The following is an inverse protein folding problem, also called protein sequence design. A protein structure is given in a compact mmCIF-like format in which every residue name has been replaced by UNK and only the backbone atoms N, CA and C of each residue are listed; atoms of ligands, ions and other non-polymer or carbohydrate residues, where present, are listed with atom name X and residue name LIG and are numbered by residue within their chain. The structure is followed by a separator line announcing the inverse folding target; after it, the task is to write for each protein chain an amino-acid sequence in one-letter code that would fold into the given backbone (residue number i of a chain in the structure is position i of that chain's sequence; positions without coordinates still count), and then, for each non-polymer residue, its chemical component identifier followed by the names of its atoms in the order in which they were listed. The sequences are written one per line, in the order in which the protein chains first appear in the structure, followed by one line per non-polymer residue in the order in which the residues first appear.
data_IF_691286763093
#
_entry.id   IF_691286763093
#
_cell.length_a   1.000
_cell.length_b   1.000
_cell.length_c   1.000
_cell.angle_alpha   90.00
_cell.angle_beta   90.00
_cell.angle_gamma   90.00
#
_symmetry.space_group_name_H-M   'P 1'
#
loop_
_entity.id
_entity.type
_entity.pdbx_description
1 polymer ?
#
# COMPACT_ATOMS: atom_id res chain seq x y z
N UNK A 1 19.26 13.90 -11.91
CA UNK A 1 19.71 12.67 -11.78
C UNK A 1 18.68 11.86 -11.06
N UNK A 2 18.84 10.45 -11.65
CA UNK A 2 18.60 9.42 -11.08
C UNK A 2 18.06 9.29 -9.59
N UNK A 3 16.51 9.32 -9.23
CA UNK A 3 16.41 8.49 -7.89
C UNK A 3 16.90 7.34 -7.92
N UNK A 4 17.85 6.63 -6.93
CA UNK A 4 17.90 5.61 -6.57
C UNK A 4 17.11 5.48 -5.27
N UNK A 5 16.36 4.16 -5.80
CA UNK A 5 15.82 3.25 -4.59
C UNK A 5 16.42 2.92 -3.68
N UNK A 6 16.93 3.72 -2.50
CA UNK A 6 17.74 3.13 -1.17
C UNK A 6 17.43 1.55 -1.02
N UNK A 7 19.12 1.27 -0.61
CA UNK A 7 18.92 0.34 -0.04
C UNK A 7 17.96 0.19 1.38
N UNK A 8 17.30 -1.43 1.06
CA UNK A 8 16.21 -1.55 2.01
C UNK A 8 17.00 -2.65 2.88
N UNK A 9 16.15 -3.03 4.39
CA UNK A 9 16.81 -4.00 4.95
C UNK A 9 15.32 -5.21 5.10
N UNK A 10 15.61 -6.23 4.94
CA UNK A 10 15.02 -7.75 4.89
C UNK A 10 14.35 -8.06 6.54
N UNK A 11 12.98 -8.30 7.24
CA UNK A 11 12.49 -8.38 8.56
C UNK A 11 11.93 -10.22 8.04
N UNK A 12 13.11 -11.17 8.38
CA UNK A 12 12.69 -12.58 8.39
C UNK A 12 11.99 -12.84 9.60
N UNK A 13 10.13 -13.06 8.97
CA UNK A 13 9.64 -13.32 9.63
C UNK A 13 9.18 -14.97 10.09
N UNK A 14 8.71 -15.36 11.04
CA UNK A 14 8.54 -16.62 11.56
C UNK A 14 8.35 -17.90 10.67
N UNK A 15 7.32 -17.65 9.38
CA UNK A 15 7.09 -18.67 8.40
C UNK A 15 7.68 -18.39 7.08
N UNK A 16 9.01 -17.98 7.34
CA UNK A 16 10.26 -17.75 6.59
C UNK A 16 10.01 -17.11 5.33
N UNK A 17 9.43 -16.35 4.90
CA UNK A 17 9.24 -15.18 4.00
C UNK A 17 10.23 -13.65 4.92
N UNK A 18 10.53 -13.29 3.54
CA UNK A 18 11.12 -11.91 4.00
C UNK A 18 10.19 -10.85 3.51
N UNK A 19 10.13 -10.09 4.46
CA UNK A 19 9.26 -8.53 4.48
C UNK A 19 10.37 -7.91 4.22
N UNK A 20 10.59 -6.82 2.82
CA UNK A 20 11.57 -5.69 2.60
C UNK A 20 10.84 -4.63 3.02
N UNK A 21 11.58 -3.41 3.86
CA UNK A 21 11.32 -2.22 3.97
C UNK A 21 12.32 -1.02 4.24
N UNK A 22 12.21 -0.12 4.06
CA UNK A 22 13.26 1.40 4.14
C UNK A 22 12.72 2.21 5.48
N UNK A 23 13.47 2.42 6.26
CA UNK A 23 13.66 3.08 7.83
C UNK A 23 14.33 4.35 7.81
N UNK A 24 13.42 5.11 8.27
CA UNK A 24 14.31 6.84 7.94
C UNK A 24 13.55 7.06 9.56
N UNK A 25 14.74 7.21 10.32
CA UNK A 25 14.60 7.76 11.91
C UNK A 25 15.25 9.33 12.11
N UNK A 26 14.44 9.99 13.24
CA UNK A 26 14.56 11.22 13.61
C UNK A 26 16.11 10.83 14.49
N UNK A 27 16.63 12.10 15.01
CA UNK A 27 17.93 11.77 16.06
C UNK A 27 17.56 11.22 17.04
N UNK A 28 16.06 11.07 17.56
CA UNK A 28 15.50 10.78 18.72
C UNK A 28 15.05 9.05 18.81
N UNK A 29 15.43 8.78 19.66
CA UNK A 29 15.67 7.08 19.74
C UNK A 29 14.29 6.53 20.19
N UNK A 30 14.04 6.86 20.82
CA UNK A 30 12.30 7.35 21.34
C UNK A 30 11.26 7.53 20.75
N UNK A 31 11.20 7.98 19.06
CA UNK A 31 10.59 8.45 18.52
C UNK A 31 8.98 7.28 18.26
N UNK A 32 7.98 8.27 18.07
CA UNK A 32 7.02 7.03 17.76
C UNK A 32 7.14 6.92 16.32
N UNK A 33 6.45 5.94 15.94
CA UNK A 33 6.52 4.67 14.23
C UNK A 33 5.97 5.61 13.65
N UNK A 34 5.71 5.47 12.20
CA UNK A 34 4.89 5.38 11.43
C UNK A 34 5.30 4.41 10.57
N UNK A 35 4.20 3.37 10.27
CA UNK A 35 4.12 2.45 9.29
C UNK A 35 3.00 2.58 7.81
N UNK A 36 4.27 2.93 6.71
CA UNK A 36 3.69 3.22 5.35
C UNK A 36 3.27 1.98 4.45
N UNK A 37 2.09 1.52 4.29
CA UNK A 37 1.26 0.53 3.79
C UNK A 37 1.08 0.72 2.16
N UNK A 38 1.43 0.29 1.09
CA UNK A 38 1.13 1.03 -0.41
C UNK A 38 0.39 0.12 -0.69
N UNK A 39 -0.41 0.69 -2.24
CA UNK A 39 -1.69 0.08 -2.79
C UNK A 39 -1.36 -1.10 -3.13
N UNK A 40 -2.04 -1.62 -4.09
CA UNK A 40 -2.24 -3.15 -5.05
C UNK A 40 -1.75 -2.36 -6.46
N UNK A 41 -1.74 -1.38 -7.05
CA UNK A 41 -1.41 -0.70 -8.42
C UNK A 41 -0.39 -1.68 -9.09
N UNK A 42 0.19 -1.57 -10.26
CA UNK A 42 1.16 -2.54 -10.93
C UNK A 42 2.38 -1.79 -10.84
N UNK A 43 3.40 -2.80 -10.25
CA UNK A 43 4.95 -2.14 -10.09
C UNK A 43 4.82 -1.35 -8.54
N UNK A 44 3.63 -1.52 -7.76
CA UNK A 44 3.28 -0.73 -6.61
C UNK A 44 4.84 -1.45 -5.33
N UNK A 45 5.34 -0.51 -4.91
CA UNK A 45 5.87 -0.59 -4.05
C UNK A 45 6.26 0.33 -2.91
N UNK A 46 6.21 0.31 -1.37
CA UNK A 46 6.42 1.10 -0.52
C UNK A 46 6.90 2.60 -0.83
N UNK A 47 8.20 2.79 -1.96
CA UNK A 47 9.17 3.51 -1.90
C UNK A 47 8.48 4.33 -3.16
N UNK A 48 7.47 3.64 -3.97
CA UNK A 48 7.75 4.57 -5.22
C UNK A 48 5.48 4.97 -4.56
N UNK A 49 5.32 4.62 -3.48
CA UNK A 49 4.29 5.62 -3.15
C UNK A 49 4.56 6.48 -2.02
N UNK A 50 5.37 6.37 -1.01
CA UNK A 50 6.28 7.24 -0.56
C UNK A 50 6.84 8.02 -0.04
N UNK A 51 7.56 7.87 -0.71
CA UNK A 51 9.26 8.68 -0.66
C UNK A 51 9.16 10.15 -0.49
N UNK A 52 7.80 10.80 -1.08
CA UNK A 52 7.78 11.85 -0.58
C UNK A 52 7.63 12.25 0.88
N UNK A 53 7.07 11.33 1.14
CA UNK A 53 6.52 12.28 2.72
C UNK A 53 7.63 11.54 4.20
N UNK A 54 8.37 10.74 3.95
CA UNK A 54 9.50 10.64 5.00
C UNK A 54 9.91 11.19 5.43
N UNK A 55 10.42 12.36 4.65
CA UNK A 55 11.30 13.17 5.09
C UNK A 55 10.71 14.17 6.30
N UNK A 56 9.11 14.81 6.15
CA UNK A 56 8.06 15.33 6.56
C UNK A 56 7.92 14.75 8.01
N UNK A 57 7.76 13.33 7.82
CA UNK A 57 7.36 12.92 9.42
C UNK A 57 8.49 12.59 9.84
N UNK A 58 9.76 12.43 9.58
CA UNK A 58 11.16 12.56 10.42
C UNK A 58 11.52 13.94 10.91
N UNK A 59 11.04 14.95 10.55
CA UNK A 59 11.47 16.61 10.63
C UNK A 59 10.28 16.53 12.21
N UNK A 60 9.24 15.98 11.77
CA UNK A 60 7.88 15.74 12.61
C UNK A 60 8.47 15.13 13.77
N UNK A 61 9.27 14.68 13.82
CA UNK A 61 9.44 13.54 14.63
C UNK A 61 9.28 12.20 15.19
N UNK A 62 9.11 11.56 14.22
CA UNK A 62 8.77 9.75 13.82
C UNK A 62 9.75 9.51 13.00
N UNK A 63 9.23 8.09 13.65
CA UNK A 63 10.35 7.11 12.64
C UNK A 63 9.34 6.86 12.12
N UNK A 64 9.84 6.72 10.70
CA UNK A 64 8.77 6.46 9.36
C UNK A 64 9.44 5.18 8.76
N UNK A 65 8.93 4.57 8.56
CA UNK A 65 9.32 2.85 8.21
C UNK A 65 8.00 2.75 6.71
N UNK A 66 8.32 2.50 5.45
CA UNK A 66 8.13 2.33 4.04
C UNK A 66 7.88 0.44 3.87
N UNK A 67 6.96 -0.33 4.34
CA UNK A 67 6.99 -1.19 3.91
C UNK A 67 6.75 -1.99 2.80
N UNK A 68 7.47 -2.88 1.65
CA UNK A 68 6.96 -3.51 1.05
C UNK A 68 5.77 -4.50 1.28
N UNK A 69 4.66 -4.64 0.74
CA UNK A 69 3.43 -5.67 1.12
C UNK A 69 4.13 -7.11 0.36
N UNK A 70 3.44 -8.16 0.96
CA UNK A 70 3.58 -9.66 0.73
C UNK A 70 2.95 -9.60 -1.10
N UNK A 71 4.20 -10.59 -1.99
CA UNK A 71 3.45 -10.27 -3.45
C UNK A 71 4.19 -8.69 -4.32
N UNK A 72 4.74 -7.85 -3.87
CA UNK A 72 4.96 -6.41 -4.28
C UNK A 72 6.42 -6.32 -3.97
N UNK A 73 7.06 -5.07 -4.40
CA UNK A 73 8.22 -4.69 -4.38
C UNK A 73 9.38 -6.11 -4.17
N UNK A 74 9.86 -5.81 -3.27
CA UNK A 74 11.19 -6.72 -2.87
C UNK A 74 11.13 -7.80 -1.76
N UNK A 75 9.88 -7.78 -1.44
CA UNK A 75 8.78 -8.45 -0.37
C UNK A 75 9.22 -10.02 -1.03
N UNK A 76 8.59 -11.28 -0.21
CA UNK A 76 8.60 -12.29 -0.81
C UNK A 76 7.53 -12.35 -1.47
N UNK A 77 6.94 -13.25 -2.41
CA UNK A 77 6.18 -13.20 -2.98
C UNK A 77 5.36 -14.67 -3.57
N UNK A 78 5.14 -15.30 -2.57
CA UNK A 78 4.36 -16.52 -3.23
C UNK A 78 3.68 -16.93 -3.91
N UNK A 79 3.37 -18.17 -4.81
CA UNK A 79 2.55 -18.27 -5.41
C UNK A 79 1.26 -19.30 -5.35
N UNK A 80 1.46 -19.64 -4.54
CA UNK A 80 0.24 -20.75 -3.49
C UNK A 80 -0.82 -20.04 -2.72
N UNK A 81 -0.30 -18.74 -1.92
CA UNK A 81 -1.17 -17.85 -1.29
C UNK A 81 -2.26 -17.50 -1.68
N UNK A 82 -3.13 -17.39 -0.98
CA UNK A 82 -4.65 -16.69 -1.13
C UNK A 82 -4.36 -15.11 -0.30
N UNK A 83 -4.10 -14.21 -0.92
CA UNK A 83 -3.71 -12.91 -0.64
C UNK A 83 -4.83 -12.23 -0.17
N UNK A 84 -5.71 -12.78 1.14
CA UNK A 84 -6.88 -12.22 1.96
C UNK A 84 -5.96 -11.33 2.76
N UNK A 85 -6.91 -10.23 3.46
CA UNK A 85 -7.06 -9.18 4.07
C UNK A 85 -6.33 -9.86 5.66
N UNK A 86 -6.53 -10.92 5.78
CA UNK A 86 -6.22 -11.80 7.33
C UNK A 86 -4.38 -12.10 6.94
N UNK A 87 -4.18 -12.49 5.41
CA UNK A 87 -3.34 -12.78 5.19
C UNK A 87 -1.71 -12.01 5.44
N UNK A 88 -2.63 -10.05 4.96
CA UNK A 88 -2.02 -9.08 4.78
C UNK A 88 -1.77 -8.57 6.40
N UNK A 89 -2.66 -8.84 6.90
CA UNK A 89 -2.29 -8.54 8.65
C UNK A 89 -1.72 -9.00 9.70
N UNK A 90 -2.09 -10.49 9.30
CA UNK A 90 -0.85 -11.31 9.80
C UNK A 90 0.66 -11.12 9.55
N UNK A 91 1.05 -10.59 8.09
CA UNK A 91 2.31 -10.20 7.65
C UNK A 91 2.83 -8.65 8.53
N UNK A 92 1.82 -7.80 8.36
CA UNK A 92 1.98 -6.88 9.37
C UNK A 92 2.05 -6.58 10.89
N UNK A 93 1.53 -7.89 11.74
CA UNK A 93 1.90 -8.24 12.81
C UNK A 93 3.37 -8.74 13.58
N UNK A 94 3.39 -9.63 12.26
CA UNK A 94 4.65 -10.30 12.79
C UNK A 94 5.66 -9.33 12.22
N UNK A 95 5.63 -8.12 11.42
CA UNK A 95 6.60 -7.28 11.27
C UNK A 95 6.60 -6.39 12.11
N UNK A 96 5.91 -5.98 13.04
CA UNK A 96 5.88 -5.32 14.16
C UNK A 96 6.44 -5.95 15.32
N UNK A 97 5.90 -7.00 15.58
CA UNK A 97 6.58 -7.85 16.24
C UNK A 97 8.42 -7.54 16.13
N UNK A 98 8.60 -8.12 15.05
CA UNK A 98 9.87 -8.27 14.53
C UNK A 98 10.86 -7.17 14.70
N UNK A 99 10.25 -5.57 14.76
CA UNK A 99 10.82 -4.51 14.67
C UNK A 99 10.76 -4.20 16.36
N UNK A 100 10.11 -4.56 17.47
CA UNK A 100 10.20 -4.48 18.41
C UNK A 100 8.77 -2.88 18.51
N UNK A 101 7.83 -2.93 17.94
CA UNK A 101 6.76 -1.93 17.38
C UNK A 101 5.56 -2.20 18.15
N UNK A 102 5.31 -1.48 19.60
CA UNK A 102 4.46 -1.99 20.16
C UNK A 102 3.26 -1.21 19.86
N UNK A 103 3.19 -0.17 19.09
CA UNK A 103 2.03 0.79 18.86
C UNK A 103 2.47 1.69 17.85
N UNK A 104 1.93 1.83 16.53
CA UNK A 104 2.00 2.81 15.62
C UNK A 104 1.34 3.60 14.88
N UNK A 105 1.19 4.43 14.73
CA UNK A 105 0.82 5.21 13.09
C UNK A 105 0.27 4.54 12.18
N UNK A 106 -0.75 4.34 11.31
CA UNK A 106 -0.60 3.72 9.97
C UNK A 106 -1.07 4.39 9.05
N UNK A 107 -0.13 4.39 7.94
CA UNK A 107 -0.45 5.43 6.63
C UNK A 107 -0.66 4.44 5.97
N UNK A 108 -1.95 4.49 5.46
CA UNK A 108 -2.46 3.12 4.38
C UNK A 108 -2.81 3.74 2.51
N UNK A 109 -2.32 3.82 2.16
CA UNK A 109 -3.45 3.89 0.48
C UNK A 109 -3.53 2.31 -0.06
N UNK A 110 -4.80 3.08 -0.61
CA UNK A 110 -5.76 2.19 -1.39
C UNK A 110 -5.82 0.34 -0.60
N UNK A 111 -5.31 -0.30 -0.68
CA UNK A 111 -5.39 -1.74 -0.42
C UNK A 111 -4.09 -1.90 1.07
N UNK A 112 -3.42 -0.97 0.96
CA UNK A 112 -2.63 -0.76 2.44
C UNK A 112 -3.79 0.31 2.96
N UNK A 113 -4.64 0.86 2.88
CA UNK A 113 -6.01 1.11 3.72
C UNK A 113 -6.49 0.43 4.38
N UNK A 114 -7.11 -0.76 3.37
CA UNK A 114 -7.83 -1.68 4.05
C UNK A 114 -7.10 -2.40 4.75
N UNK A 115 -5.95 -3.06 4.73
CA UNK A 115 -4.96 -3.11 5.82
C UNK A 115 -5.15 -2.66 6.88
N UNK A 116 -4.61 -1.49 6.70
CA UNK A 116 -4.57 -0.83 8.09
C UNK A 116 -6.04 -0.66 9.08
N UNK A 117 -7.06 -0.52 8.31
CA UNK A 117 -7.82 -0.08 9.03
C UNK A 117 -8.14 -2.25 9.58
N UNK A 118 -8.36 -3.02 8.84
CA UNK A 118 -8.54 -4.46 9.35
C UNK A 118 -7.45 -4.60 10.74
N UNK A 119 -6.49 -4.38 10.54
CA UNK A 119 -5.21 -4.67 11.76
C UNK A 119 -5.82 -3.31 12.86
N UNK A 120 -6.40 -2.25 12.86
CA UNK A 120 -7.00 -1.62 13.58
C UNK A 120 -8.22 -2.01 14.43
N UNK A 121 -9.21 -2.94 13.50
CA UNK A 121 -9.77 -3.44 13.68
C UNK A 121 -9.36 -4.65 14.91
N UNK A 122 -8.37 -5.81 14.74
CA UNK A 122 -8.01 -6.90 15.22
C UNK A 122 -6.87 -6.05 16.27
N UNK A 123 -6.36 -5.49 16.11
CA UNK A 123 -5.53 -4.58 17.65
C UNK A 123 -5.46 -3.41 17.63
N UNK A 124 -6.41 -3.10 18.49
CA UNK A 124 -7.04 -1.56 18.58
C UNK A 124 -5.98 -0.97 19.38
N UNK A 125 -5.14 -1.50 20.38
CA UNK A 125 -4.14 -1.01 21.03
C UNK A 125 -2.59 -1.38 20.34
N UNK A 126 -2.45 -1.89 19.69
CA UNK A 126 -1.34 -1.41 18.33
C UNK A 126 -1.20 -0.34 17.68
N UNK A 127 -2.30 0.33 17.41
CA UNK A 127 -2.78 1.37 16.78
C UNK A 127 -3.09 2.80 17.01
N UNK A 128 -2.25 3.61 17.18
CA UNK A 128 -2.50 5.22 18.06
C UNK A 128 -2.96 5.67 16.81
N UNK A 129 -3.10 6.38 15.33
CA UNK A 129 -3.79 6.21 15.10
C UNK A 129 -3.83 5.86 13.50
N UNK A 130 -5.06 6.34 12.54
CA UNK A 130 -4.67 5.81 11.27
C UNK A 130 -4.55 7.42 10.05
N UNK A 131 -4.04 6.80 8.56
CA UNK A 131 -4.01 8.05 7.98
C UNK A 131 -4.53 7.32 6.58
N UNK A 132 -5.72 7.83 6.21
CA UNK A 132 -5.55 6.53 5.02
C UNK A 132 -6.12 7.75 3.45
N UNK A 133 -5.61 7.31 2.55
CA UNK A 133 -5.51 7.61 1.27
C UNK A 133 -6.05 7.00 0.38
N UNK A 134 -7.40 7.00 -0.04
CA UNK A 134 -8.46 6.39 -0.75
C UNK A 134 -8.31 4.75 -0.67
N UNK A 135 -8.83 4.68 0.51
CA UNK A 135 -9.13 3.39 1.41
C UNK A 135 -9.80 2.48 0.53
N UNK A 136 -9.04 1.29 0.26
CA UNK A 136 -10.24 0.03 -0.39
C UNK A 136 -10.74 -0.70 0.85
N UNK A 137 -11.53 -1.51 0.76
CA UNK A 137 -12.56 -1.96 1.32
C UNK A 137 -13.67 -1.35 1.83
N UNK A 138 -14.36 -0.26 1.81
CA UNK A 138 -15.26 0.30 2.08
C UNK A 138 -16.39 0.67 0.83
N UNK A 139 -16.12 0.35 -0.09
CA UNK A 139 -17.29 -0.20 -1.07
C UNK A 139 -17.52 -1.48 -1.29
N UNK A 140 -18.88 -1.69 -2.20
CA UNK A 140 -19.07 -2.62 -2.84
C UNK A 140 -18.18 -3.22 -3.92
N UNK A 141 -18.11 -4.34 -4.06
CA UNK A 141 -16.74 -5.08 -5.24
C UNK A 141 -17.20 -4.34 -6.55
N UNK A 142 -18.59 -4.36 -6.84
CA UNK A 142 -19.29 -4.19 -8.10
C UNK A 142 -19.36 -1.96 -8.32
N UNK A 143 -18.25 -1.87 -7.44
CA UNK A 143 -18.38 -0.40 -7.34
C UNK A 143 -16.55 -0.44 -7.89
N UNK A 144 -16.40 -0.52 -6.92
CA UNK A 144 -14.69 -1.01 -7.82
C UNK A 144 -14.74 -1.21 -9.61
N UNK A 145 -15.26 -2.52 -9.69
CA UNK A 145 -15.60 -2.93 -10.97
C UNK A 145 -16.20 -2.05 -11.87
N UNK A 146 -16.74 -1.02 -11.56
CA UNK A 146 -17.19 -0.28 -13.03
C UNK A 146 -16.18 1.03 -12.79
N UNK A 147 -15.14 1.27 -11.94
CA UNK A 147 -14.15 2.12 -12.07
C UNK A 147 -13.80 2.70 -13.45
N UNK A 148 -13.33 3.31 -13.88
CA UNK A 148 -12.26 3.78 -15.14
C UNK A 148 -11.05 2.89 -14.70
N UNK A 149 -10.67 3.09 -13.83
CA UNK A 149 -8.98 2.16 -13.21
C UNK A 149 -8.85 0.89 -13.66
N UNK A 150 -9.85 0.61 -12.47
CA UNK A 150 -10.12 -1.45 -12.56
C UNK A 150 -10.57 -1.30 -13.88
N UNK A 151 -11.24 -1.25 -14.47
CA UNK A 151 -11.73 -1.77 -16.08
C UNK A 151 -10.33 -1.69 -16.97
N UNK A 152 -9.60 -0.45 -16.76
CA UNK A 152 -8.59 -0.52 -17.70
C UNK A 152 -7.19 -1.62 -16.76
N UNK A 153 -6.83 -1.67 -15.96
CA UNK A 153 -6.39 -3.07 -15.12
C UNK A 153 -6.85 -4.10 -15.69
N UNK A 154 -8.07 -4.37 -15.87
CA UNK A 154 -8.45 -5.50 -16.33
C UNK A 154 -8.67 -5.80 -17.96
N UNK A 155 -8.37 -4.37 -18.90
CA UNK A 155 -8.41 -5.14 -20.29
C UNK A 155 -7.25 -5.11 -20.50
N UNK A 156 -6.00 -4.76 -19.67
CA UNK A 156 -4.85 -5.69 -19.65
C UNK A 156 -4.42 -6.08 -18.25
N UNK A 157 -3.88 -7.46 -18.65
CA UNK A 157 -3.89 -8.33 -17.32
C UNK A 157 -2.91 -7.99 -17.24
N UNK A 158 -1.90 -7.79 -16.21
CA UNK A 158 -0.63 -7.98 -15.74
C UNK A 158 0.13 -9.34 -15.74
N UNK A 159 1.16 -9.58 -16.47
CA UNK A 159 1.81 -10.83 -17.21
C UNK A 159 1.58 -10.96 -18.31
N UNK A 160 0.29 -10.52 -18.88
CA UNK A 160 0.06 -10.61 -20.32
C UNK A 160 1.22 -9.79 -21.22
N UNK A 161 0.98 -10.47 -22.74
CA UNK A 161 1.97 -9.69 -24.08
C UNK A 161 1.81 -8.26 -24.18
N UNK A 162 0.36 -8.05 -23.49
CA UNK A 162 -0.49 -6.56 -24.18
C UNK A 162 -0.16 -5.69 -23.18
N UNK A 163 0.16 -6.39 -21.77
CA UNK A 163 0.79 -5.33 -20.78
C UNK A 163 2.05 -4.56 -21.39
N UNK A 164 2.07 -3.67 -21.61
CA UNK A 164 3.22 -3.25 -22.50
C UNK A 164 3.74 -1.94 -21.08
N UNK A 165 5.01 -1.60 -21.27
CA UNK A 165 5.50 -0.16 -20.77
C UNK A 165 5.15 0.73 -20.75
N UNK A 166 4.42 1.27 -22.03
CA UNK A 166 3.37 2.26 -22.34
C UNK A 166 1.74 2.22 -21.64
N UNK A 167 1.25 1.06 -22.13
CA UNK A 167 0.02 0.62 -21.14
C UNK A 167 0.12 1.49 -19.33
N UNK A 168 1.45 0.74 -19.19
CA UNK A 168 1.85 1.03 -17.64
C UNK A 168 1.90 2.60 -17.18
N UNK A 169 2.07 3.66 -18.53
CA UNK A 169 2.21 4.89 -18.56
C UNK A 169 0.96 5.38 -18.75
N UNK A 170 -0.05 4.52 -19.58
CA UNK A 170 -1.15 5.34 -19.50
C UNK A 170 -1.64 5.16 -18.57
N UNK A 171 -2.31 3.39 -17.62
CA UNK A 171 -2.42 3.52 -16.27
C UNK A 171 -1.96 4.35 -14.89
N UNK A 172 -0.92 4.48 -14.94
CA UNK A 172 -0.41 5.75 -13.71
C UNK A 172 -1.05 7.08 -14.10
N UNK A 173 -1.07 7.49 -15.50
CA UNK A 173 -1.83 8.62 -16.16
C UNK A 173 -3.57 9.02 -14.77
N UNK A 174 -3.80 7.86 -14.89
CA UNK A 174 -5.29 7.92 -13.97
C UNK A 174 -5.12 8.00 -12.59
N UNK A 175 -3.75 8.17 -12.40
CA UNK A 175 -3.85 7.91 -10.90
C UNK A 175 -3.96 9.33 -10.18
N UNK A 176 -3.57 10.02 -11.45
CA UNK A 176 -3.29 11.81 -10.94
C UNK A 176 -4.35 12.83 -11.71
N UNK A 177 -4.08 13.59 -11.50
CA UNK A 177 -5.14 15.00 -12.01
C UNK A 177 -4.47 15.51 -12.77
N UNK A 178 -2.89 15.75 -12.63
CA UNK A 178 -2.18 16.10 -13.96
C UNK A 178 -1.25 15.32 -14.74
N UNK A 179 -1.37 14.59 -15.61
CA UNK A 179 -0.48 13.71 -16.58
C UNK A 179 0.56 13.99 -16.48
N UNK A 180 0.90 15.10 -16.38
CA UNK A 180 2.28 15.71 -16.17
C UNK A 180 3.33 15.20 -15.24
N UNK A 181 2.61 14.79 -13.96
CA UNK A 181 3.08 14.27 -13.00
C UNK A 181 3.79 12.87 -13.04
N UNK A 182 3.11 12.29 -14.19
CA UNK A 182 3.66 10.86 -14.60
C UNK A 182 4.82 10.90 -15.29
N UNK A 183 5.96 11.23 -15.09
CA UNK A 183 7.34 11.32 -15.62
C UNK A 183 7.79 9.78 -16.29
N UNK A 184 8.55 9.87 -17.30
CA UNK A 184 9.59 8.89 -17.86
C UNK A 184 9.90 7.85 -16.81
N UNK A 185 11.10 8.55 -15.98
CA UNK A 185 11.44 8.40 -14.89
C UNK A 185 10.64 7.45 -14.03
N UNK A 186 9.76 7.74 -13.79
CA UNK A 186 8.51 6.97 -12.53
C UNK A 186 8.00 5.95 -13.60
N UNK A 187 8.21 6.30 -14.94
CA UNK A 187 6.73 5.18 -15.64
C UNK A 187 8.18 3.92 -15.36
N UNK A 188 9.54 4.30 -15.75
CA UNK A 188 10.58 3.28 -15.63
C UNK A 188 11.14 2.87 -14.12
N UNK A 189 10.78 3.27 -13.16
CA UNK A 189 10.64 2.92 -11.74
C UNK A 189 9.96 1.75 -11.24
N UNK A 190 8.55 1.59 -11.65
CA UNK A 190 7.53 1.31 -11.96
C UNK A 190 7.56 -0.21 -12.45
N UNK A 191 8.19 0.18 -13.94
CA UNK A 191 8.06 -1.20 -15.08
C UNK A 191 9.49 -2.26 -14.63
N UNK A 192 10.30 -1.52 -13.91
CA UNK A 192 11.59 -2.26 -12.80
C UNK A 192 10.93 -3.20 -11.82
N UNK A 193 10.29 -2.43 -11.27
CA UNK A 193 9.29 -3.02 -10.02
C UNK A 193 8.71 -4.12 -10.23
N UNK A 194 7.59 -3.84 -11.88
CA UNK A 194 6.50 -4.61 -12.23
C UNK A 194 7.14 -6.27 -12.68
N UNK A 195 8.65 -6.40 -12.92
CA UNK A 195 8.64 -7.17 -13.43
C UNK A 195 9.12 -8.71 -12.45
N UNK A 196 9.26 -7.86 -11.36
CA UNK A 196 9.20 -8.92 -9.83
C UNK A 196 8.01 -9.14 -9.25
N UNK A 197 7.25 -8.54 -9.86
CA UNK A 197 6.09 -8.23 -8.82
C UNK A 197 5.05 -9.96 -9.97
N UNK A 198 4.73 -10.55 -8.48
CA UNK A 198 3.85 -11.91 -9.27
C UNK A 198 2.45 -11.01 -9.29
N UNK A 199 2.26 -11.72 -10.54
CA UNK A 199 0.99 -11.61 -11.36
C UNK A 199 -0.65 -11.72 -10.80
N UNK A 200 0.07 -12.86 -10.19
CA UNK A 200 -1.75 -13.56 -9.40
C UNK A 200 -1.90 -13.14 -7.90
N UNK A 201 -1.00 -12.21 -7.66
CA UNK A 201 -1.68 -11.41 -6.69
C UNK A 201 -2.79 -10.30 -6.61
N UNK A 202 -3.26 -9.93 -7.79
CA UNK A 202 -4.60 -9.31 -7.91
C UNK A 202 -5.54 -10.44 -8.11
N UNK A 203 -5.32 -11.56 -8.72
CA UNK A 203 -6.11 -12.60 -9.34
C UNK A 203 -6.54 -13.47 -7.83
N UNK A 204 -5.85 -13.34 -7.28
CA UNK A 204 -6.15 -14.51 -6.04
C UNK A 204 -6.20 -13.58 -4.60
N UNK A 205 -6.46 -11.91 -5.05
CA UNK A 205 -6.97 -10.91 -3.64
C UNK A 205 -8.31 -10.85 -3.50
N UNK A 206 -8.11 -10.93 -2.21
CA UNK A 206 -9.73 -11.77 -1.40
C UNK A 206 -9.87 -10.38 0.21
N UNK A 207 -10.00 -9.18 -0.73
CA UNK A 207 -10.02 -7.81 0.13
C UNK A 207 -12.03 -7.70 0.94
N UNK A 208 -12.27 -8.01 1.89
CA UNK A 208 -13.92 -7.85 2.08
C UNK A 208 -13.77 -6.54 2.53
N UNK A 209 -15.66 -5.95 2.01
CA UNK A 209 -16.20 -5.18 2.58
C UNK A 209 -16.64 -4.66 4.04
N UNK A 210 -15.57 -3.56 4.49
CA UNK A 210 -14.91 -3.32 5.79
C UNK A 210 -16.18 -2.23 6.50
N UNK A 211 -16.94 -1.68 5.55
CA UNK A 211 -18.15 -0.80 5.95
C UNK A 211 -18.84 -0.83 7.09
N UNK A 212 -19.44 -1.99 7.50
CA UNK A 212 -20.29 -2.63 8.54
C UNK A 212 -19.13 -2.43 9.71
N UNK A 213 -18.03 -2.57 9.38
CA UNK A 213 -17.09 -2.57 11.01
C UNK A 213 -16.51 -1.44 11.38
N UNK A 214 -16.63 -0.29 10.24
CA UNK A 214 -16.21 1.08 10.58
C UNK A 214 -16.36 1.36 11.84
N UNK A 215 -17.83 1.68 12.50
CA UNK A 215 -17.57 2.01 13.98
C UNK A 215 -17.37 1.03 14.47
N UNK A 216 -16.84 0.41 14.70
CA UNK A 216 -15.74 -0.55 15.76
C UNK A 216 -14.61 -0.23 16.05
N UNK A 217 -14.27 0.85 15.02
CA UNK A 217 -12.72 1.70 15.16
C UNK A 217 -12.94 2.27 16.00
N UNK A 218 -11.88 2.40 16.88
CA UNK A 218 -12.05 3.24 18.61
C UNK A 218 -10.28 4.33 18.29
N UNK A 219 -9.64 4.30 17.23
CA UNK A 219 -8.50 5.16 16.85
C UNK A 219 -8.87 6.56 16.42
N UNK A 220 -8.25 7.51 16.26
CA UNK A 220 -8.26 8.63 15.39
C UNK A 220 -8.11 8.70 14.19
N UNK A 221 -9.01 9.15 13.15
CA UNK A 221 -8.59 8.80 11.82
C UNK A 221 -8.82 9.86 11.07
N UNK A 222 -7.54 10.36 9.93
CA UNK A 222 -7.24 11.35 9.05
C UNK A 222 -7.50 10.74 7.65
N UNK A 223 -8.28 11.24 6.84
CA UNK A 223 -8.82 10.36 5.61
C UNK A 223 -8.39 11.68 4.79
N UNK A 224 -7.62 11.40 3.41
CA UNK A 224 -7.69 11.88 2.27
C UNK A 224 -8.04 11.08 1.21
N UNK A 225 -8.75 11.80 0.35
CA UNK A 225 -9.61 11.15 -0.77
C UNK A 225 -9.48 12.46 -2.46
N UNK A 226 -9.12 11.56 -3.33
CA UNK A 226 -9.28 12.66 -4.67
C UNK A 226 -10.85 12.31 -5.21
N UNK A 227 -11.69 13.68 -5.33
CA UNK A 227 -12.68 13.83 -5.71
C UNK A 227 -12.79 13.28 -7.02
N UNK A 228 -11.92 13.10 -7.92
CA UNK A 228 -12.25 12.39 -9.12
C UNK A 228 -11.22 10.98 -9.66
N UNK A 229 -11.19 10.33 -8.25
CA UNK A 229 -10.57 9.48 -8.20
C UNK A 229 -10.87 8.20 -8.79
N UNK A 230 -10.29 7.72 -10.22
CA UNK A 230 -10.89 6.77 -11.05
C UNK A 230 -10.84 5.56 -10.77
N UNK A 231 -10.12 5.33 -9.44
CA UNK A 231 -9.54 3.67 -8.83
C UNK A 231 -10.11 3.73 -7.64
N UNK A 232 -11.06 4.09 -6.68
CA UNK A 232 -11.28 4.14 -5.22
C UNK A 232 -12.56 5.59 -5.35
N UNK A 233 -13.52 5.33 -5.74
CA UNK A 233 -14.51 6.08 -5.73
C UNK A 233 -14.85 7.12 -3.90
N UNK A 234 -15.15 8.62 -5.11
CA UNK A 234 -15.30 9.28 -3.62
C UNK A 234 -16.80 8.98 -2.62
N UNK A 235 -16.78 8.51 -3.07
CA UNK A 235 -18.39 7.80 -2.32
C UNK A 235 -17.85 6.85 -0.88
N UNK A 236 -16.78 6.20 -1.21
CA UNK A 236 -15.77 5.74 -0.15
C UNK A 236 -15.72 6.76 0.91
N UNK A 237 -15.37 7.62 0.81
CA UNK A 237 -14.78 8.57 2.23
C UNK A 237 -16.22 9.14 2.54
N UNK A 238 -17.40 8.85 2.23
CA UNK A 238 -18.51 8.98 3.18
C UNK A 238 -18.78 8.02 4.22
N UNK A 239 -18.50 6.41 3.81
CA UNK A 239 -19.41 5.43 4.68
C UNK A 239 -18.81 5.64 5.74
#
# INVERSE_FOLDING_TARGET
MAVTVPEGSYAHLSNGMDLHYLEFSPTNVDAPTAVFIHGSGPGASGWSNFKQNTEAFCQAGYRAIIIDIPGYGYTSKPTDAIYSLDFFTQYLDEFMVHKGINRAVLVGNSLGGAIAVGYALEHPDKVSHLILMATGGVEEREVYFATQGIQAMVKYPMGSPEFTKEVLGELLKLLVCDPKHITEQLVNERWKILQMQNPQVLASMQIPNLTDRLPELSVPILGFWGYQDKFCPISGAHT
#
